data_IF_443051000517
#
_entry.id   IF_443051000517
#
_cell.length_a   1.000
_cell.length_b   1.000
_cell.length_c   1.000
_cell.angle_alpha   90.00
_cell.angle_beta   90.00
_cell.angle_gamma   90.00
#
_symmetry.space_group_name_H-M   'P 1'
#
loop_
_entity.id
_entity.type
_entity.pdbx_description
1 polymer ?
#
# COMPACT_ATOMS: atom_id res chain seq x y z
N UNK A 1 -16.73 -45.43 -22.55
CA UNK A 1 -15.58 -45.05 -22.00
C UNK A 1 -15.93 -43.69 -20.87
N UNK A 2 -17.09 -43.65 -20.18
CA UNK A 2 -17.54 -42.52 -19.62
C UNK A 2 -17.41 -42.37 -18.41
N UNK A 3 -16.41 -43.40 -17.85
CA UNK A 3 -16.69 -43.23 -15.88
C UNK A 3 -15.40 -41.91 -15.44
N UNK A 4 -14.81 -41.53 -16.79
CA UNK A 4 -13.30 -40.22 -16.31
C UNK A 4 -13.91 -38.60 -16.50
N UNK A 5 -15.64 -38.63 -16.51
CA UNK A 5 -16.12 -37.22 -16.58
C UNK A 5 -16.66 -36.79 -15.70
N UNK A 6 -16.74 -37.17 -14.46
CA UNK A 6 -17.59 -37.33 -13.07
C UNK A 6 -16.66 -37.02 -11.86
N UNK A 7 -15.38 -37.15 -12.30
CA UNK A 7 -14.55 -37.52 -10.91
C UNK A 7 -13.73 -36.22 -10.73
N UNK A 8 -13.89 -34.83 -11.79
CA UNK A 8 -13.60 -33.51 -12.30
C UNK A 8 -14.78 -32.40 -11.56
N UNK A 9 -15.85 -33.24 -11.36
CA UNK A 9 -17.20 -32.30 -11.06
C UNK A 9 -16.93 -31.29 -9.81
N UNK A 10 -16.24 -32.34 -8.51
CA UNK A 10 -16.30 -32.09 -7.13
C UNK A 10 -15.47 -30.67 -7.20
N UNK A 11 -14.08 -31.27 -8.16
CA UNK A 11 -13.15 -30.05 -7.90
C UNK A 11 -13.34 -28.83 -8.55
N UNK A 12 -14.32 -28.53 -10.02
CA UNK A 12 -14.55 -27.36 -10.43
C UNK A 12 -15.51 -26.74 -9.79
N UNK A 13 -16.50 -27.88 -8.87
CA UNK A 13 -16.94 -26.58 -7.89
C UNK A 13 -16.83 -25.95 -7.14
N UNK A 14 -15.57 -26.35 -6.35
CA UNK A 14 -14.37 -25.70 -5.55
C UNK A 14 -13.69 -24.86 -6.02
N UNK A 15 -13.63 -24.82 -7.10
CA UNK A 15 -12.70 -23.47 -8.11
C UNK A 15 -13.72 -22.78 -8.38
N UNK A 16 -14.87 -22.51 -8.87
CA UNK A 16 -16.15 -22.04 -9.05
C UNK A 16 -16.49 -21.49 -8.19
N UNK A 17 -16.43 -22.01 -6.54
CA UNK A 17 -17.28 -21.11 -5.30
C UNK A 17 -15.82 -20.31 -5.29
N UNK A 18 -14.72 -20.59 -4.67
CA UNK A 18 -13.55 -19.81 -4.71
C UNK A 18 -13.16 -18.40 -5.24
N UNK A 19 -13.77 -19.02 -6.83
CA UNK A 19 -13.69 -17.93 -7.84
C UNK A 19 -14.63 -17.02 -7.53
N UNK A 20 -15.69 -17.19 -7.07
CA UNK A 20 -17.09 -15.96 -6.61
C UNK A 20 -16.29 -15.49 -5.76
N UNK A 21 -16.07 -15.89 -4.86
CA UNK A 21 -15.47 -15.58 -3.02
C UNK A 21 -14.49 -14.55 -3.83
N UNK A 22 -13.36 -14.48 -5.11
CA UNK A 22 -12.44 -13.49 -5.17
C UNK A 22 -13.30 -12.81 -5.98
N UNK A 23 -14.47 -12.80 -6.71
CA UNK A 23 -15.33 -11.85 -7.65
C UNK A 23 -16.32 -10.64 -6.37
N UNK A 24 -16.79 -11.01 -5.37
CA UNK A 24 -17.24 -10.84 -4.07
C UNK A 24 -16.34 -9.66 -3.53
N UNK A 25 -15.41 -10.38 -3.15
CA UNK A 25 -14.42 -9.35 -2.59
C UNK A 25 -13.99 -8.04 -3.06
N UNK A 26 -13.93 -7.96 -4.50
CA UNK A 26 -13.29 -6.61 -5.12
C UNK A 26 -14.22 -5.53 -5.19
N UNK A 27 -15.30 -5.46 -4.57
CA UNK A 27 -16.33 -4.28 -4.78
C UNK A 27 -17.15 -3.85 -3.44
N UNK A 28 -16.56 -4.17 -2.02
CA UNK A 28 -16.72 -3.67 -0.89
C UNK A 28 -16.03 -2.72 -0.59
N UNK A 29 -15.11 -1.71 -1.36
CA UNK A 29 -14.32 -0.52 -0.98
C UNK A 29 -15.11 0.90 -1.76
N UNK A 30 -16.17 0.36 -2.66
CA UNK A 30 -16.89 1.44 -3.15
C UNK A 30 -18.07 1.43 -2.96
N UNK A 31 -18.22 1.80 -1.34
CA UNK A 31 -19.58 2.61 -0.74
C UNK A 31 -19.33 3.01 0.61
N UNK A 32 -18.60 3.48 0.81
CA UNK A 32 -18.42 4.85 1.81
C UNK A 32 -17.92 5.96 1.38
N UNK A 33 -18.08 6.06 0.33
CA UNK A 33 -18.34 7.96 0.07
C UNK A 33 -18.91 8.73 -0.46
N UNK A 34 -20.10 8.72 0.37
CA UNK A 34 -21.19 9.33 0.91
C UNK A 34 -21.98 9.23 2.16
N UNK A 35 -21.39 9.57 3.30
CA UNK A 35 -22.44 10.13 4.32
C UNK A 35 -21.57 10.56 5.60
N UNK A 36 -20.89 12.14 5.36
CA UNK A 36 -20.90 12.86 6.32
C UNK A 36 -21.82 13.08 6.99
N UNK A 37 -21.80 12.16 8.42
CA UNK A 37 -22.54 12.99 9.64
C UNK A 37 -22.18 12.37 11.41
N UNK A 38 -21.68 12.90 12.05
CA UNK A 38 -21.22 13.51 13.25
C UNK A 38 -21.99 12.13 14.29
N UNK A 39 -21.51 11.62 15.07
CA UNK A 39 -21.07 11.15 16.36
C UNK A 39 -20.32 10.48 16.44
N UNK A 40 -18.98 10.28 17.67
CA UNK A 40 -19.93 11.12 18.89
C UNK A 40 -19.88 9.84 19.81
N UNK A 41 -18.75 8.76 19.80
CA UNK A 41 -18.79 7.46 20.32
C UNK A 41 -17.27 7.45 21.18
N UNK A 42 -17.09 7.31 22.15
CA UNK A 42 -16.03 6.82 22.85
C UNK A 42 -15.63 5.71 23.19
N UNK A 43 -14.55 4.69 22.82
CA UNK A 43 -14.26 3.52 23.34
C UNK A 43 -13.23 3.07 22.37
N UNK A 44 -12.16 2.03 22.82
CA UNK A 44 -10.98 2.30 23.87
C UNK A 44 -9.70 2.18 22.84
N UNK A 45 -8.40 2.87 23.44
CA UNK A 45 -7.63 3.34 22.46
C UNK A 45 -6.79 2.19 22.55
N UNK A 46 -6.91 1.66 21.47
CA UNK A 46 -5.68 1.05 20.65
C UNK A 46 -5.32 1.86 19.46
N UNK A 47 -4.38 2.52 20.11
CA UNK A 47 -3.25 3.81 19.47
C UNK A 47 -2.88 2.82 18.08
N UNK A 48 -3.64 2.52 17.36
CA UNK A 48 -3.10 2.47 15.64
C UNK A 48 -2.70 3.05 15.30
N UNK A 49 -1.59 3.81 15.08
CA UNK A 49 -0.85 4.64 14.45
C UNK A 49 -1.05 5.07 13.23
N UNK A 50 -2.02 5.37 12.62
CA UNK A 50 -2.28 5.10 11.35
C UNK A 50 -1.25 6.04 10.79
N UNK A 51 -0.36 5.82 9.55
CA UNK A 51 0.50 5.60 8.56
C UNK A 51 0.20 7.22 8.32
N UNK A 52 1.26 7.94 9.04
CA UNK A 52 1.52 9.36 8.92
C UNK A 52 2.14 9.69 7.72
N UNK A 53 1.83 10.53 6.53
CA UNK A 53 2.74 11.22 5.51
C UNK A 53 3.91 11.85 6.56
N UNK A 54 5.15 11.61 5.77
CA UNK A 54 6.50 12.08 6.27
C UNK A 54 6.98 12.95 4.59
N UNK A 55 6.57 12.69 3.81
CA UNK A 55 6.90 13.46 2.80
C UNK A 55 5.41 13.42 2.10
N UNK A 56 5.25 14.54 0.76
CA UNK A 56 4.49 14.94 0.19
C UNK A 56 4.92 15.48 -0.82
N UNK A 57 5.02 15.19 -2.11
CA UNK A 57 5.41 15.76 -3.11
C UNK A 57 6.93 16.35 -3.40
N UNK A 58 7.63 15.38 -2.85
CA UNK A 58 8.98 16.15 -2.60
C UNK A 58 9.33 17.13 -1.59
N UNK A 59 8.52 17.50 -0.54
CA UNK A 59 8.71 17.91 0.09
C UNK A 59 8.31 17.34 1.53
N UNK A 60 9.52 17.54 2.96
CA UNK A 60 9.28 16.80 4.37
C UNK A 60 8.29 17.56 5.02
N UNK A 61 8.00 16.70 5.92
CA UNK A 61 7.10 17.32 6.69
C UNK A 61 7.05 17.16 8.52
N UNK A 62 8.24 17.78 8.58
CA UNK A 62 9.29 17.81 9.80
C UNK A 62 8.13 17.61 11.22
N UNK A 63 7.24 17.95 11.17
CA UNK A 63 6.41 17.88 12.63
C UNK A 63 5.74 16.48 12.16
N UNK A 64 5.35 16.05 11.36
CA UNK A 64 4.97 14.31 11.57
C UNK A 64 6.41 13.45 11.53
N UNK A 65 7.80 13.84 11.53
CA UNK A 65 8.55 13.13 11.61
C UNK A 65 8.70 13.39 13.09
N UNK A 66 9.02 14.81 13.69
CA UNK A 66 8.90 14.68 15.27
C UNK A 66 7.54 13.96 16.07
N UNK A 67 6.62 13.81 15.49
CA UNK A 67 5.60 13.50 16.28
C UNK A 67 6.04 11.72 16.19
N UNK A 68 6.38 11.03 15.48
CA UNK A 68 6.69 9.96 15.36
C UNK A 68 8.28 9.53 15.59
N UNK A 69 9.20 10.52 16.60
CA UNK A 69 10.08 10.50 16.83
C UNK A 69 11.26 9.85 16.16
N UNK A 70 11.09 9.71 14.46
CA UNK A 70 11.96 9.29 13.00
C UNK A 70 12.70 10.34 13.16
N UNK A 71 14.45 10.60 12.55
CA UNK A 71 15.11 11.30 11.72
C UNK A 71 14.89 11.45 10.42
N UNK A 72 14.53 12.23 9.20
CA UNK A 72 14.83 12.24 8.21
C UNK A 72 15.78 11.94 7.46
N UNK A 73 16.93 11.41 8.31
CA UNK A 73 17.78 10.02 7.46
C UNK A 73 17.71 8.72 8.04
N UNK A 74 16.81 8.51 8.63
CA UNK A 74 16.21 7.17 9.07
C UNK A 74 15.47 6.96 8.14
N UNK A 75 14.67 7.62 7.60
CA UNK A 75 13.64 7.47 6.44
C UNK A 75 14.24 7.44 5.50
N UNK A 76 15.41 8.25 5.19
CA UNK A 76 16.24 8.29 3.74
C UNK A 76 16.73 6.75 3.44
N UNK A 77 17.42 6.61 5.04
CA UNK A 77 18.29 4.89 4.50
C UNK A 77 17.08 4.05 4.62
N UNK A 78 15.98 3.90 4.96
CA UNK A 78 14.71 2.81 4.86
C UNK A 78 14.55 2.96 3.63
N UNK A 79 14.10 4.20 3.12
CA UNK A 79 14.44 4.52 1.16
C UNK A 79 15.19 3.67 0.22
N UNK A 80 16.21 4.07 0.85
CA UNK A 80 17.53 3.35 0.04
C UNK A 80 17.49 2.10 -0.03
N UNK A 81 17.53 1.06 1.28
CA UNK A 81 17.50 0.10 1.87
C UNK A 81 16.45 -1.19 0.70
N UNK A 82 15.08 -0.12 0.23
CA UNK A 82 14.20 -0.42 -0.77
C UNK A 82 14.57 -0.47 -2.18
N UNK A 83 15.74 -0.31 -2.07
CA UNK A 83 15.94 0.49 -3.66
C UNK A 83 15.90 1.73 -4.29
N UNK A 84 14.94 2.85 -3.20
CA UNK A 84 14.78 4.39 -3.77
C UNK A 84 16.56 5.12 -3.57
N UNK A 85 16.79 5.49 -4.72
CA UNK A 85 18.38 6.38 -5.08
C UNK A 85 17.52 7.80 -4.11
N UNK A 86 19.14 8.03 -3.78
CA UNK A 86 18.39 9.59 -2.92
C UNK A 86 18.29 10.38 -4.06
N UNK A 87 18.72 10.24 -5.26
CA UNK A 87 17.83 11.39 -5.85
C UNK A 87 16.54 11.50 -5.99
N UNK A 88 16.07 10.28 -6.28
CA UNK A 88 14.52 9.93 -6.66
C UNK A 88 13.56 10.17 -5.22
N UNK A 89 14.33 10.32 -4.00
CA UNK A 89 13.34 10.24 -2.78
C UNK A 89 12.79 11.79 -3.01
N UNK A 90 13.03 12.60 -3.70
CA UNK A 90 12.60 14.06 -3.88
C UNK A 90 11.50 14.05 -5.07
N UNK A 91 11.64 12.78 -5.81
CA UNK A 91 10.66 12.66 -7.22
C UNK A 91 9.21 11.74 -6.56
N UNK A 92 9.24 11.64 -5.02
CA UNK A 92 8.16 10.69 -4.36
C UNK A 92 6.99 11.70 -4.41
N UNK A 93 5.86 10.98 -4.52
CA UNK A 93 4.89 12.15 -4.21
C UNK A 93 4.15 11.91 -2.87
N UNK A 94 4.36 10.55 -2.29
CA UNK A 94 3.95 10.42 -1.02
C UNK A 94 4.99 9.36 -0.68
N UNK A 95 5.34 9.64 0.67
CA UNK A 95 6.25 8.55 1.85
C UNK A 95 4.87 8.67 3.01
N UNK A 96 4.70 7.60 3.33
CA UNK A 96 4.41 7.47 4.87
C UNK A 96 5.40 6.42 6.04
N UNK A 97 4.74 6.85 6.91
CA UNK A 97 5.51 5.59 7.89
C UNK A 97 4.35 5.74 9.33
N UNK A 98 4.51 3.89 9.69
CA UNK A 98 3.50 3.92 10.52
C UNK A 98 3.96 4.40 11.85
N UNK A 99 3.17 3.87 13.02
CA UNK A 99 3.64 3.83 14.29
C UNK A 99 4.71 2.59 14.70
N UNK A 100 5.70 2.12 14.09
CA UNK A 100 6.45 0.87 14.14
C UNK A 100 7.40 1.18 13.38
N UNK A 101 7.57 2.05 12.51
CA UNK A 101 8.71 2.61 11.54
C UNK A 101 8.76 1.91 10.20
N UNK A 102 7.47 1.40 10.10
CA UNK A 102 7.80 0.71 8.56
C UNK A 102 7.50 1.94 7.48
N UNK A 103 7.57 2.20 6.33
CA UNK A 103 7.76 2.82 5.37
C UNK A 103 7.19 2.45 3.98
N UNK A 104 5.91 2.92 3.65
CA UNK A 104 5.33 3.12 2.28
C UNK A 104 5.70 4.59 1.95
N UNK A 105 6.07 3.56 0.28
CA UNK A 105 6.19 5.04 -0.89
C UNK A 105 5.75 4.87 -1.96
N UNK A 106 4.87 5.49 -3.03
CA UNK A 106 3.69 5.11 -3.93
C UNK A 106 4.93 5.22 -5.18
N UNK A 107 4.61 4.03 -5.37
CA UNK A 107 5.79 3.17 -6.87
C UNK A 107 5.48 4.15 -7.92
N UNK A 108 3.96 4.63 -8.21
CA UNK A 108 3.62 4.79 -9.62
C UNK A 108 3.92 6.68 -10.01
N UNK A 109 5.03 7.04 -8.91
CA UNK A 109 5.68 8.56 -9.03
C UNK A 109 6.64 8.52 -9.67
N UNK A 110 7.28 6.82 -9.89
CA UNK A 110 9.01 6.79 -10.39
C UNK A 110 8.72 5.96 -11.26
N UNK A 111 8.15 6.34 -11.97
CA UNK A 111 8.38 5.87 -13.59
C UNK A 111 10.46 5.16 -13.44
N UNK A 112 10.53 3.56 -13.84
CA UNK A 112 11.24 2.81 -14.36
C UNK A 112 11.64 3.83 -14.97
N UNK A 113 13.28 4.28 -15.10
CA UNK A 113 13.95 4.59 -16.14
C UNK A 113 14.95 3.54 -16.89
N UNK A 114 13.63 3.42 -18.11
CA UNK A 114 14.27 2.49 -19.19
C UNK A 114 15.19 2.54 -19.84
N UNK A 115 16.18 1.64 -19.41
CA UNK A 115 17.80 1.64 -19.71
C UNK A 115 17.74 1.35 -20.71
N UNK A 116 17.59 2.20 -21.59
CA UNK A 116 18.02 2.30 -23.65
C UNK A 116 19.16 2.17 -23.56
N UNK A 117 19.72 0.73 -23.37
CA UNK A 117 20.66 -0.25 -23.94
C UNK A 117 20.67 -0.46 -25.39
N UNK A 118 21.19 0.99 -26.33
CA UNK A 118 21.90 0.67 -27.71
C UNK A 118 23.16 1.21 -27.75
N UNK A 119 24.06 0.63 -27.75
CA UNK A 119 24.61 -0.49 -28.56
C UNK A 119 23.99 -0.33 -29.76
N UNK A 120 25.59 0.38 -30.27
CA UNK A 120 26.31 0.19 -31.93
C UNK A 120 27.26 0.93 -31.87
#
# INVERSE_FOLDING_TARGET
MEAYRILWVPILIVIAGLFLMRLIGRRAELRQRTETKKQGERTPNKVQKEPVPVLIDGTWIEDNLNTLGCNKNDVIMQLQGQGVLAAKIRELSLVTLDGQGHIWYDRDAVQPVEKNSTGK
#
